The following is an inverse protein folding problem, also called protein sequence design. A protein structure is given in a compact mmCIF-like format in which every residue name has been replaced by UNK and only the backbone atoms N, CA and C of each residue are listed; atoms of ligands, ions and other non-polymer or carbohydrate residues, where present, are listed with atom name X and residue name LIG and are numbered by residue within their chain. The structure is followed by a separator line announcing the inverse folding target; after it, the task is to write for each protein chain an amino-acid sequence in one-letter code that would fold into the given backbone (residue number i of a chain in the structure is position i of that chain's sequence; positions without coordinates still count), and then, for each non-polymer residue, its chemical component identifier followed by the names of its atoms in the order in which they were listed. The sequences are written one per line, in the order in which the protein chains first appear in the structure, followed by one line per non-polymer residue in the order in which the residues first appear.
data_IF_003678602092
#
_entry.id   IF_003678602092
#
_cell.length_a   1.000
_cell.length_b   1.000
_cell.length_c   1.000
_cell.angle_alpha   90.00
_cell.angle_beta   90.00
_cell.angle_gamma   90.00
#
_symmetry.space_group_name_H-M   'P 1'
#
loop_
_entity.id
_entity.type
_entity.pdbx_description
1 polymer ?
#
# COMPACT_ATOMS: atom_id res chain seq x y z
N UNK A 1 -17.00 27.81 -19.15
CA UNK A 1 -17.74 26.60 -18.42
C UNK A 1 -16.84 25.50 -18.52
N UNK A 2 -16.10 25.43 -19.44
CA UNK A 2 -15.54 24.05 -19.87
C UNK A 2 -14.31 23.91 -18.92
N UNK A 3 -13.21 25.14 -18.87
CA UNK A 3 -12.43 24.43 -18.24
C UNK A 3 -12.29 24.35 -17.01
N UNK A 4 -13.64 25.05 -16.02
CA UNK A 4 -13.98 24.52 -14.80
C UNK A 4 -13.93 23.43 -14.32
N UNK A 5 -14.57 22.16 -15.64
CA UNK A 5 -15.69 21.26 -15.43
C UNK A 5 -14.47 20.20 -15.26
N UNK A 6 -13.04 20.62 -16.46
CA UNK A 6 -11.69 19.86 -17.02
C UNK A 6 -11.01 19.51 -15.52
N UNK A 7 -11.14 20.82 -14.38
CA UNK A 7 -10.49 21.11 -13.55
C UNK A 7 -10.54 19.99 -12.63
N UNK A 8 -12.31 20.08 -12.13
CA UNK A 8 -13.03 19.28 -11.62
C UNK A 8 -12.81 17.29 -11.48
N UNK A 9 -12.21 17.49 -12.66
CA UNK A 9 -12.49 15.63 -13.53
C UNK A 9 -11.09 15.67 -12.84
N UNK A 10 -10.00 16.52 -13.27
CA UNK A 10 -8.52 15.97 -13.07
C UNK A 10 -8.28 15.96 -11.63
N UNK A 11 -9.37 16.77 -10.94
CA UNK A 11 -8.87 16.71 -9.25
C UNK A 11 -9.94 15.33 -8.74
N UNK A 12 -10.68 14.92 -8.77
CA UNK A 12 -11.49 14.11 -8.66
C UNK A 12 -10.35 12.35 -9.51
N UNK A 13 -10.04 12.29 -10.30
CA UNK A 13 -9.21 11.35 -11.07
C UNK A 13 -8.01 11.14 -10.36
N UNK A 14 -7.27 12.30 -9.13
CA UNK A 14 -6.11 12.27 -8.62
C UNK A 14 -6.32 11.86 -7.23
N UNK A 15 -7.85 11.71 -6.77
CA UNK A 15 -7.89 10.90 -5.35
C UNK A 15 -8.17 9.64 -5.00
N UNK A 16 -6.94 9.12 -4.75
CA UNK A 16 -6.64 7.47 -4.43
C UNK A 16 -7.45 7.91 -3.01
N UNK A 17 -8.57 6.47 -3.09
CA UNK A 17 -9.29 6.71 -1.91
C UNK A 17 -8.70 5.22 -1.08
N UNK A 18 -7.47 5.22 -0.16
CA UNK A 18 -6.82 4.46 0.42
C UNK A 18 -7.51 3.72 1.47
N UNK A 19 -7.93 2.49 1.57
CA UNK A 19 -8.57 1.87 2.88
C UNK A 19 -7.25 1.80 3.59
N UNK A 20 -7.03 2.10 4.70
CA UNK A 20 -6.23 2.43 6.16
C UNK A 20 -6.86 1.28 6.86
N UNK A 21 -5.71 0.18 6.35
CA UNK A 21 -6.18 -1.28 7.10
C UNK A 21 -4.81 -1.37 8.13
N UNK A 22 -5.47 -0.75 9.39
CA UNK A 22 -4.35 -0.82 10.12
C UNK A 22 -3.49 -2.20 10.40
N UNK A 23 -2.57 -2.69 10.04
CA UNK A 23 -1.82 -3.67 10.26
C UNK A 23 -0.79 -3.50 10.57
N UNK A 24 -0.06 -4.11 11.87
CA UNK A 24 0.83 -4.16 12.72
C UNK A 24 2.02 -5.37 12.49
N UNK A 25 2.81 -4.88 12.05
CA UNK A 25 4.30 -6.41 12.01
C UNK A 25 5.12 -6.06 12.77
N UNK A 26 5.17 -6.94 13.91
CA UNK A 26 6.43 -6.74 15.11
C UNK A 26 7.17 -8.22 14.14
N UNK A 27 8.54 -7.56 14.78
CA UNK A 27 9.68 -8.65 14.24
C UNK A 27 10.85 -8.76 15.23
N UNK A 28 11.18 -10.20 15.96
CA UNK A 28 11.72 -10.54 17.38
C UNK A 28 12.81 -11.62 17.09
N UNK A 29 13.45 -11.72 17.32
CA UNK A 29 14.54 -12.93 17.10
C UNK A 29 14.31 -13.64 18.83
N UNK A 30 13.68 -14.80 19.20
CA UNK A 30 13.52 -15.49 20.10
C UNK A 30 13.93 -17.13 20.13
N UNK A 31 14.22 -17.82 21.05
CA UNK A 31 14.77 -18.92 21.46
C UNK A 31 14.26 -20.02 21.53
N UNK A 32 12.59 -19.49 21.44
CA UNK A 32 10.82 -20.67 21.15
C UNK A 32 10.23 -19.29 20.46
N UNK A 33 10.34 -20.02 19.65
CA UNK A 33 9.38 -19.28 18.24
C UNK A 33 7.84 -20.29 18.08
N UNK A 34 7.08 -19.81 18.53
CA UNK A 34 5.07 -20.30 18.06
C UNK A 34 4.75 -19.99 17.16
N UNK A 35 4.81 -21.01 15.79
CA UNK A 35 3.55 -20.59 14.62
C UNK A 35 2.18 -20.26 15.41
N UNK A 36 1.34 -19.16 15.12
CA UNK A 36 0.29 -18.89 15.64
C UNK A 36 -0.37 -18.02 14.56
N UNK A 37 -1.38 -18.90 14.29
CA UNK A 37 -2.16 -18.07 13.47
C UNK A 37 -3.82 -18.33 13.96
N UNK A 38 -4.04 -16.70 14.24
CA UNK A 38 -5.46 -16.66 14.78
C UNK A 38 -5.91 -15.37 14.23
N UNK A 39 -7.59 -16.12 13.70
CA UNK A 39 -8.43 -14.78 12.88
C UNK A 39 -9.95 -14.94 13.65
N UNK A 40 -10.02 -13.25 14.67
CA UNK A 40 -11.48 -13.36 14.83
C UNK A 40 -12.39 -12.42 14.03
N UNK A 41 -11.93 -12.67 12.75
CA UNK A 41 -13.23 -12.08 12.12
C UNK A 41 -12.95 -10.55 12.03
N UNK A 42 -12.51 -9.90 13.10
CA UNK A 42 -12.58 -8.34 13.36
C UNK A 42 -10.99 -8.35 13.12
N UNK A 43 -10.11 -8.92 13.60
CA UNK A 43 -8.43 -8.65 14.21
C UNK A 43 -7.82 -10.37 13.35
N UNK A 44 -6.64 -10.35 12.85
CA UNK A 44 -5.88 -11.64 12.75
C UNK A 44 -4.46 -10.90 13.25
N UNK A 45 -4.01 -12.15 13.91
CA UNK A 45 -2.54 -12.00 14.63
C UNK A 45 -1.86 -13.46 13.79
N UNK A 46 -0.85 -13.76 13.01
CA UNK A 46 -0.20 -14.18 12.60
C UNK A 46 1.52 -14.08 12.51
N UNK A 47 1.94 -15.28 12.89
CA UNK A 47 3.21 -15.45 13.62
C UNK A 47 3.88 -16.70 12.99
N UNK A 48 4.83 -15.95 11.88
CA UNK A 48 5.94 -16.93 11.71
C UNK A 48 7.02 -17.26 11.45
N UNK A 49 7.93 -18.23 12.23
CA UNK A 49 9.01 -18.60 12.40
C UNK A 49 10.29 -19.11 11.78
N UNK A 50 11.37 -18.65 11.47
CA UNK A 50 12.35 -19.03 10.54
C UNK A 50 14.01 -19.13 11.19
N UNK A 51 14.72 -19.62 10.74
CA UNK A 51 16.18 -20.40 11.95
C UNK A 51 17.21 -19.44 10.82
N UNK A 52 17.27 -18.90 9.73
CA UNK A 52 18.64 -18.17 9.41
C UNK A 52 18.37 -16.46 9.56
N UNK A 53 19.56 -16.14 9.42
CA UNK A 53 19.87 -14.92 9.40
C UNK A 53 19.14 -13.93 8.86
N UNK A 54 18.53 -12.61 8.91
CA UNK A 54 17.53 -12.01 8.03
C UNK A 54 16.44 -12.62 7.29
N UNK A 55 15.94 -13.36 8.12
CA UNK A 55 14.92 -14.61 7.37
C UNK A 55 13.50 -13.84 7.61
N UNK A 56 13.34 -13.16 8.77
CA UNK A 56 11.94 -12.64 8.89
C UNK A 56 11.93 -11.28 7.94
N UNK A 57 11.48 -11.82 6.86
CA UNK A 57 11.59 -10.28 5.76
C UNK A 57 9.76 -10.46 5.14
N UNK A 58 8.70 -10.79 6.36
CA UNK A 58 7.22 -10.37 6.12
C UNK A 58 7.69 -8.76 5.53
N UNK A 59 7.32 -8.31 4.57
CA UNK A 59 6.79 -6.94 4.19
C UNK A 59 5.22 -6.91 4.78
N UNK A 60 5.36 -5.78 5.29
CA UNK A 60 3.48 -5.59 5.36
C UNK A 60 2.75 -5.58 3.93
N UNK A 61 1.82 -5.74 3.71
CA UNK A 61 0.95 -6.15 2.88
C UNK A 61 1.02 -4.90 2.07
N UNK A 62 1.48 -4.10 2.96
CA UNK A 62 1.16 -2.78 2.57
C UNK A 62 2.23 -2.00 1.85
N UNK A 63 3.26 -3.15 1.21
CA UNK A 63 3.73 -2.80 0.19
C UNK A 63 4.09 -3.75 -1.40
N UNK A 64 3.11 -4.36 -1.35
CA UNK A 64 1.59 -4.56 -2.79
C UNK A 64 1.55 -3.17 -2.90
N UNK A 65 1.90 -1.95 -3.13
CA UNK A 65 2.10 -1.36 -3.75
C UNK A 65 2.23 -1.59 -5.26
N UNK A 66 0.88 -2.02 -5.50
CA UNK A 66 0.89 -2.93 -6.92
C UNK A 66 1.77 -1.43 -8.38
N UNK A 67 2.95 -2.29 -8.93
CA UNK A 67 3.40 -1.29 -9.73
C UNK A 67 2.51 -0.80 -10.48
N UNK A 68 1.36 -0.70 -11.17
CA UNK A 68 0.21 -0.26 -11.84
C UNK A 68 -0.16 1.12 -10.69
N UNK A 69 -0.12 1.03 -9.58
CA UNK A 69 -0.79 2.35 -9.04
C UNK A 69 0.54 3.58 -9.10
N UNK A 70 1.82 2.97 -8.82
CA UNK A 70 2.56 4.26 -9.17
C UNK A 70 3.11 4.49 -10.33
N UNK A 71 3.18 3.31 -11.18
CA UNK A 71 2.78 4.00 -12.82
C UNK A 71 1.57 4.62 -13.17
N UNK A 72 0.44 4.22 -12.84
CA UNK A 72 -0.82 5.20 -13.24
C UNK A 72 -0.51 6.70 -11.87
N UNK A 73 -0.04 7.10 -11.04
CA UNK A 73 0.49 8.09 -10.72
C UNK A 73 1.36 8.95 -11.33
N UNK A 74 2.46 8.48 -11.49
CA UNK A 74 3.15 8.97 -12.61
C UNK A 74 2.84 8.94 -13.98
N UNK A 75 2.02 8.73 -14.41
CA UNK A 75 1.77 8.36 -15.89
C UNK A 75 0.31 10.23 -15.77
N UNK A 76 -0.58 9.96 -14.33
CA UNK A 76 -1.65 11.09 -14.39
C UNK A 76 -0.48 12.46 -13.88
N UNK A 77 0.52 11.81 -13.20
CA UNK A 77 1.36 13.44 -13.08
C UNK A 77 1.86 14.21 -14.53
N UNK A 78 2.69 13.14 -15.49
CA UNK A 78 2.98 13.70 -16.59
C UNK A 78 1.93 14.22 -17.93
N UNK A 79 0.90 13.45 -17.51
CA UNK A 79 -0.16 13.72 -18.41
C UNK A 79 -0.69 15.38 -17.83
N UNK A 80 -0.49 15.74 -16.57
CA UNK A 80 -1.01 16.64 -16.24
C UNK A 80 -0.23 17.95 -17.10
N UNK A 81 1.35 17.59 -16.35
CA UNK A 81 1.96 19.10 -16.78
C UNK A 81 2.26 19.20 -18.38
N UNK A 82 1.93 17.83 -19.40
CA UNK A 82 1.48 18.26 -20.56
C UNK A 82 0.74 18.43 -20.78
N UNK A 83 -0.53 18.44 -20.05
CA UNK A 83 -1.95 19.75 -20.34
C UNK A 83 -1.90 21.14 -20.16
N UNK A 84 -1.69 21.07 -18.80
CA UNK A 84 -1.00 22.99 -18.46
C UNK A 84 0.02 23.47 -19.03
N UNK A 85 0.95 22.84 -19.53
CA UNK A 85 2.37 23.92 -20.60
C UNK A 85 1.78 23.65 -22.17
N UNK A 86 0.52 23.29 -22.61
CA UNK A 86 0.50 23.75 -23.86
C UNK A 86 -1.81 24.60 -24.10
#
# INVERSE_FOLDING_TARGET
MKASLLVVLVIALCTESGDDRQQSITKKCAAFCPTIDLNIGIAGVATSCCQTSLCNISGASSVKTSYTMIAVGVLASLACILRLGF
#
